data_IF_173821674606
#
_entry.id   IF_173821674606
#
_cell.length_a   1.000
_cell.length_b   1.000
_cell.length_c   1.000
_cell.angle_alpha   90.00
_cell.angle_beta   90.00
_cell.angle_gamma   90.00
#
_symmetry.space_group_name_H-M   'P 1'
#
loop_
_entity.id
_entity.type
_entity.pdbx_description
1 polymer ?
#
# COMPACT_ATOMS: atom_id res chain seq x y z
N UNK A 1 -0.71 -16.40 55.68
CA UNK A 1 -0.71 -16.33 54.22
C UNK A 1 -0.87 -15.36 53.54
N UNK A 2 -0.43 -14.50 53.10
CA UNK A 2 -0.19 -12.71 52.89
C UNK A 2 -0.78 -12.93 51.13
N UNK A 3 -1.90 -11.70 51.39
CA UNK A 3 -2.66 -11.58 49.96
C UNK A 3 -1.68 -10.89 49.25
N UNK A 4 -1.65 -12.00 48.24
CA UNK A 4 -1.02 -11.54 46.81
C UNK A 4 -2.00 -10.30 46.45
N UNK A 5 -0.67 -8.81 46.61
CA UNK A 5 -0.82 -7.71 45.92
C UNK A 5 -1.18 -7.74 44.70
N UNK A 6 -2.87 -7.23 44.66
CA UNK A 6 -3.43 -7.42 43.20
C UNK A 6 -2.76 -6.00 42.31
N UNK A 7 -2.09 -6.32 41.09
CA UNK A 7 -1.45 -4.82 40.63
C UNK A 7 -2.77 -4.14 39.85
N UNK A 8 -2.11 -2.50 40.28
CA UNK A 8 -3.24 -1.44 40.04
C UNK A 8 -3.52 -1.44 38.47
N UNK A 9 -4.57 -0.92 37.98
CA UNK A 9 -3.94 -1.14 36.48
C UNK A 9 -3.35 0.51 35.76
N UNK A 10 -2.93 1.05 36.79
CA UNK A 10 -2.04 2.26 36.85
C UNK A 10 -0.88 1.88 36.61
N UNK A 11 -0.90 0.35 36.99
CA UNK A 11 0.80 -0.22 36.87
C UNK A 11 1.61 -1.31 36.01
N UNK A 12 0.04 -1.03 34.79
CA UNK A 12 0.40 -1.61 33.61
C UNK A 12 1.35 -0.77 32.62
N UNK A 13 1.34 0.47 32.31
CA UNK A 13 1.90 1.58 31.65
C UNK A 13 2.90 1.82 32.78
N UNK A 14 4.21 1.30 33.11
CA UNK A 14 5.06 1.78 33.21
C UNK A 14 5.96 2.45 32.20
N UNK A 15 6.64 3.84 32.69
CA UNK A 15 7.11 4.54 31.86
C UNK A 15 8.36 3.79 31.06
N UNK A 16 8.60 3.23 31.75
CA UNK A 16 9.69 1.92 31.26
C UNK A 16 9.58 1.30 30.12
N UNK A 17 8.00 0.42 30.76
CA UNK A 17 7.73 -0.46 29.25
C UNK A 17 7.54 0.23 28.05
N UNK A 18 6.57 1.93 28.11
CA UNK A 18 6.25 2.58 27.08
C UNK A 18 7.97 3.08 26.38
N UNK A 19 9.10 3.56 27.14
CA UNK A 19 10.09 3.56 26.82
C UNK A 19 10.97 2.59 25.80
N UNK A 20 11.17 1.16 26.00
CA UNK A 20 11.06 -0.13 25.55
C UNK A 20 10.69 -0.19 24.23
N UNK A 21 9.14 -0.44 24.22
CA UNK A 21 8.54 -0.16 23.33
C UNK A 21 8.85 0.79 22.26
N UNK A 22 8.66 2.64 22.44
CA UNK A 22 9.33 3.53 21.88
C UNK A 22 10.58 3.31 21.21
N UNK A 23 11.72 2.78 21.79
CA UNK A 23 13.24 2.30 21.48
C UNK A 23 13.10 1.40 20.16
N UNK A 24 12.08 0.24 20.67
CA UNK A 24 12.39 -1.11 19.34
C UNK A 24 11.49 -0.34 18.32
N UNK A 25 10.88 0.00 18.33
CA UNK A 25 10.35 0.45 16.95
C UNK A 25 10.77 1.58 16.31
N UNK A 26 11.46 2.77 17.38
CA UNK A 26 12.59 3.46 16.85
C UNK A 26 13.95 2.67 15.90
N UNK A 27 14.18 2.02 16.48
CA UNK A 27 15.31 1.29 15.77
C UNK A 27 14.94 0.25 15.08
N UNK A 28 13.59 0.23 14.33
CA UNK A 28 12.94 -0.69 13.57
C UNK A 28 13.33 0.52 12.18
N UNK A 29 12.46 1.34 12.88
CA UNK A 29 12.38 2.92 11.37
C UNK A 29 13.78 2.71 11.22
N UNK A 30 14.65 3.00 11.98
CA UNK A 30 15.50 3.85 11.93
C UNK A 30 16.60 2.42 10.77
N UNK A 31 16.77 1.18 10.94
CA UNK A 31 17.49 0.31 10.36
C UNK A 31 17.11 0.24 8.98
N UNK A 32 15.14 0.43 8.69
CA UNK A 32 15.05 -0.26 7.54
C UNK A 32 14.72 1.14 6.50
N UNK A 33 15.93 2.16 7.21
CA UNK A 33 15.10 3.51 6.30
C UNK A 33 14.06 3.58 6.29
N UNK A 34 12.67 3.71 7.61
CA UNK A 34 11.26 4.09 7.14
C UNK A 34 11.20 5.11 7.62
N UNK A 35 10.40 6.24 6.67
CA UNK A 35 10.19 7.50 7.01
C UNK A 35 9.39 7.62 7.77
N UNK A 36 10.01 8.49 9.53
CA UNK A 36 9.24 8.62 10.18
C UNK A 36 8.11 9.38 10.33
N UNK A 37 7.11 9.79 8.98
CA UNK A 37 5.92 9.91 9.01
C UNK A 37 5.38 8.41 8.65
N UNK A 38 5.67 7.81 8.66
CA UNK A 38 4.79 6.26 8.25
C UNK A 38 4.18 5.92 9.47
N UNK A 39 4.69 6.69 11.03
CA UNK A 39 3.78 6.45 12.33
C UNK A 39 2.68 7.39 12.49
N UNK A 40 2.59 7.80 11.47
CA UNK A 40 1.62 9.04 11.67
C UNK A 40 0.51 8.54 9.72
N UNK A 41 0.49 6.71 9.41
CA UNK A 41 -0.48 6.06 8.51
C UNK A 41 -1.48 5.71 9.17
N UNK A 42 -2.47 7.09 9.52
CA UNK A 42 -4.05 6.69 9.86
C UNK A 42 -4.17 6.04 10.96
N UNK A 43 -4.88 5.18 10.79
CA UNK A 43 -5.54 4.07 12.07
C UNK A 43 -4.59 2.39 11.79
N UNK A 44 -3.63 2.68 10.76
CA UNK A 44 -3.33 1.60 10.62
C UNK A 44 -1.38 1.21 12.02
N UNK A 45 -0.98 2.43 11.48
CA UNK A 45 0.07 2.38 12.68
C UNK A 45 -0.07 2.14 14.07
N UNK A 46 -1.13 2.55 14.56
CA UNK A 46 -1.63 2.43 16.01
C UNK A 46 -2.22 0.70 16.11
N UNK A 47 -3.56 0.67 15.15
CA UNK A 47 -3.98 -1.03 15.19
C UNK A 47 -2.59 -1.76 15.04
N UNK A 48 -1.78 -1.69 14.49
CA UNK A 48 -0.64 -2.49 14.55
C UNK A 48 -0.58 -2.85 15.61
N UNK A 49 0.20 -1.88 16.80
CA UNK A 49 0.75 -2.13 17.97
C UNK A 49 -0.55 -3.04 18.88
N UNK A 50 -1.74 -2.27 18.46
CA UNK A 50 -2.98 -2.57 19.52
C UNK A 50 -3.14 -4.01 19.69
N UNK A 51 -3.17 -4.43 17.79
CA UNK A 51 -3.44 -5.93 17.87
C UNK A 51 -1.65 -7.08 18.41
N UNK A 52 -0.90 -6.15 18.24
CA UNK A 52 0.63 -6.98 18.43
C UNK A 52 0.14 -7.59 20.29
N UNK A 53 -0.39 -6.18 21.13
CA UNK A 53 -0.71 -5.97 22.17
C UNK A 53 -1.68 -7.41 22.85
N UNK A 54 -3.23 -7.32 22.13
CA UNK A 54 -4.02 -8.27 22.07
C UNK A 54 -3.29 -9.66 22.11
N UNK A 55 -2.57 -9.87 21.34
CA UNK A 55 -2.24 -11.39 20.80
C UNK A 55 -1.26 -11.65 21.64
N UNK A 56 -0.36 -11.03 22.85
CA UNK A 56 0.16 -11.42 23.81
C UNK A 56 2.08 -11.58 24.10
N UNK A 57 1.83 -11.81 24.64
CA UNK A 57 3.70 -12.60 24.73
C UNK A 57 4.05 -13.81 24.00
N UNK A 58 5.14 -13.96 23.27
CA UNK A 58 5.63 -15.31 23.04
C UNK A 58 5.00 -15.13 21.17
N UNK A 59 4.31 -13.94 20.52
CA UNK A 59 3.99 -14.13 19.48
C UNK A 59 5.32 -14.09 18.39
N UNK A 60 5.23 -14.69 17.46
CA UNK A 60 5.98 -14.17 16.00
C UNK A 60 5.97 -13.41 15.09
N UNK A 61 6.58 -12.17 15.10
CA UNK A 61 6.36 -11.66 13.82
C UNK A 61 6.09 -12.48 12.31
N UNK A 62 5.28 -12.13 11.16
CA UNK A 62 5.47 -12.58 10.06
C UNK A 62 6.46 -12.98 9.69
N UNK A 63 7.20 -13.54 8.42
CA UNK A 63 8.15 -13.78 7.88
C UNK A 63 7.89 -12.37 6.43
N UNK A 64 8.97 -12.43 5.55
CA UNK A 64 8.56 -11.31 4.33
C UNK A 64 8.08 -12.08 3.43
N UNK A 65 8.36 -13.28 3.55
CA UNK A 65 7.32 -14.25 2.60
C UNK A 65 5.73 -14.14 2.92
N UNK A 66 5.38 -14.38 4.16
CA UNK A 66 4.18 -14.48 4.35
C UNK A 66 3.38 -12.99 4.21
N UNK A 67 4.36 -12.13 4.96
CA UNK A 67 3.84 -10.46 4.77
C UNK A 67 3.26 -10.46 2.95
N UNK A 68 4.19 -10.68 2.40
CA UNK A 68 4.29 -10.36 0.69
C UNK A 68 3.49 -11.15 0.05
N UNK A 69 2.69 -12.39 0.55
CA UNK A 69 2.00 -13.26 -0.29
C UNK A 69 1.04 -13.41 0.77
N UNK A 70 0.40 -14.71 1.18
CA UNK A 70 -0.61 -15.03 2.51
C UNK A 70 -1.06 -13.62 2.76
N UNK A 71 -0.69 -12.68 3.65
CA UNK A 71 -1.49 -11.46 4.05
C UNK A 71 -1.40 -10.56 3.85
N UNK A 72 -0.92 -10.12 2.26
CA UNK A 72 -1.57 -9.30 1.06
C UNK A 72 -2.40 -10.08 0.34
N UNK A 73 -1.97 -10.60 -0.14
CA UNK A 73 -3.40 -11.68 -0.54
C UNK A 73 -5.01 -11.40 0.35
N UNK A 74 -4.99 -11.95 1.26
CA UNK A 74 -5.71 -11.59 2.18
C UNK A 74 -6.13 -10.00 2.48
N UNK A 75 -5.57 -8.98 2.80
CA UNK A 75 -5.73 -7.71 2.40
C UNK A 75 -6.21 -7.08 1.11
N UNK A 76 -5.26 -7.56 0.18
CA UNK A 76 -5.89 -7.31 -1.27
C UNK A 76 -7.38 -7.82 -1.41
N UNK A 77 -7.65 -8.76 -0.79
CA UNK A 77 -8.97 -9.07 -1.03
C UNK A 77 -10.21 -8.38 -0.18
N UNK A 78 -9.83 -7.66 0.84
CA UNK A 78 -10.48 -7.36 1.90
C UNK A 78 -10.81 -5.52 1.08
N UNK A 79 -9.29 -5.03 0.54
CA UNK A 79 -9.29 -3.48 0.06
C UNK A 79 -9.94 -3.42 -1.32
N UNK A 80 -10.27 -4.81 -1.88
CA UNK A 80 -10.78 -4.49 -3.49
C UNK A 80 -12.44 -4.80 -3.19
N UNK A 81 -12.72 -4.82 -1.62
CA UNK A 81 -13.81 -4.62 -1.62
C UNK A 81 -14.22 -3.86 -0.61
N UNK A 82 -13.71 -3.41 0.49
CA UNK A 82 -14.00 -2.16 0.84
C UNK A 82 -12.96 -0.55 0.92
N UNK A 83 -11.64 -0.84 0.47
CA UNK A 83 -11.18 0.87 0.74
C UNK A 83 -10.16 0.72 -0.61
N UNK A 84 -9.97 1.79 -1.26
CA UNK A 84 -9.27 1.72 -2.38
C UNK A 84 -7.86 2.63 -1.89
N UNK A 85 -6.81 1.49 -2.49
CA UNK A 85 -5.53 2.49 -1.86
C UNK A 85 -4.80 2.82 -3.15
N UNK A 86 -4.01 3.71 -3.58
CA UNK A 86 -3.01 4.30 -4.34
C UNK A 86 -1.42 3.97 -4.02
N UNK A 87 -0.60 3.47 -4.36
CA UNK A 87 0.24 3.19 -4.21
C UNK A 87 1.24 3.85 -4.99
N UNK A 88 2.36 4.56 -4.53
CA UNK A 88 3.17 5.34 -5.09
C UNK A 88 4.93 4.34 -4.84
N UNK A 89 5.21 3.69 -6.60
CA UNK A 89 6.74 2.53 -6.25
C UNK A 89 7.48 3.42 -7.32
N UNK A 90 8.65 3.48 -6.52
CA UNK A 90 9.91 4.17 -7.73
C UNK A 90 10.70 3.37 -7.73
N UNK A 91 11.08 3.44 -9.37
CA UNK A 91 11.67 2.66 -9.94
C UNK A 91 12.70 3.72 -10.80
N UNK A 92 14.43 2.12 -10.14
CA UNK A 92 15.67 2.56 -10.92
C UNK A 92 15.99 1.65 -11.15
N UNK A 93 17.62 2.00 -11.97
CA UNK A 93 18.33 0.69 -12.55
C UNK A 93 18.56 -0.35 -11.47
N UNK A 94 18.54 -0.76 -10.21
CA UNK A 94 18.90 -1.33 -9.14
C UNK A 94 17.73 -2.20 -8.70
N UNK A 95 16.54 -1.34 -8.70
CA UNK A 95 15.28 -1.42 -7.71
C UNK A 95 14.63 -0.81 -7.70
N UNK A 96 12.97 -2.02 -7.23
CA UNK A 96 11.86 -0.68 -7.47
C UNK A 96 11.57 -0.30 -5.81
N UNK A 97 11.51 0.08 -5.21
CA UNK A 97 11.76 0.58 -4.03
C UNK A 97 9.66 1.65 -3.84
N UNK A 98 9.36 1.08 -2.54
CA UNK A 98 8.13 1.58 -2.16
C UNK A 98 8.40 3.17 -1.81
N UNK A 99 7.35 4.13 -2.53
CA UNK A 99 7.83 5.24 -1.77
C UNK A 99 6.84 5.64 -0.54
N UNK A 100 5.23 5.63 -1.25
CA UNK A 100 4.42 5.65 -0.26
C UNK A 100 2.90 5.08 -0.59
N UNK A 101 2.27 4.90 0.33
CA UNK A 101 0.69 4.82 -0.21
C UNK A 101 -0.53 5.61 0.28
N UNK A 102 -1.37 5.88 -0.47
CA UNK A 102 -2.75 6.72 -0.18
C UNK A 102 -3.86 5.88 0.52
N UNK A 103 -4.16 6.07 1.63
CA UNK A 103 -6.01 5.15 1.74
C UNK A 103 -7.13 6.58 1.00
N UNK A 104 -7.35 6.05 0.08
CA UNK A 104 -8.39 6.91 -0.67
C UNK A 104 -9.92 6.63 -0.19
N UNK A 105 -9.82 5.65 0.78
CA UNK A 105 -11.45 5.69 1.40
C UNK A 105 -12.06 6.82 1.53
N UNK A 106 -13.20 6.53 1.12
CA UNK A 106 -14.09 7.90 1.24
C UNK A 106 -13.88 9.43 0.15
N UNK A 107 -12.34 8.96 -0.48
CA UNK A 107 -12.28 10.02 -1.29
C UNK A 107 -12.29 9.54 -2.59
N UNK A 108 -13.51 10.82 -3.06
CA UNK A 108 -13.35 10.28 -5.41
C UNK A 108 -12.26 10.31 -5.31
N UNK A 109 -11.68 9.80 -6.17
CA UNK A 109 -10.61 9.22 -7.40
C UNK A 109 -10.49 10.25 -8.17
N UNK A 110 -10.87 11.31 -8.24
CA UNK A 110 -10.90 12.65 -9.11
C UNK A 110 -9.57 13.27 -9.96
N UNK A 111 -9.45 13.10 -11.25
CA UNK A 111 -8.37 13.60 -11.79
C UNK A 111 -7.36 14.62 -11.00
N UNK A 112 -7.87 15.41 -10.47
CA UNK A 112 -7.50 16.97 -10.16
C UNK A 112 -6.42 15.82 -8.67
N UNK A 113 -7.17 15.25 -8.06
CA UNK A 113 -7.16 14.63 -6.88
C UNK A 113 -5.55 13.65 -7.35
N UNK A 114 -6.02 13.03 -7.84
CA UNK A 114 -4.57 12.16 -8.56
C UNK A 114 -3.27 12.49 -8.78
N UNK A 115 -4.10 13.61 -9.83
CA UNK A 115 -2.70 14.75 -10.34
C UNK A 115 -2.09 15.23 -8.78
N UNK A 116 -2.87 16.03 -7.94
CA UNK A 116 -2.29 16.63 -7.05
C UNK A 116 -1.26 15.58 -5.93
N UNK A 117 -1.54 14.36 -6.26
CA UNK A 117 -0.63 13.21 -5.16
C UNK A 117 0.51 12.87 -6.33
N UNK A 118 0.41 12.41 -7.27
CA UNK A 118 1.80 12.61 -8.33
C UNK A 118 2.43 13.83 -8.55
N UNK A 119 1.79 15.17 -8.39
CA UNK A 119 2.64 16.30 -8.32
C UNK A 119 3.58 16.10 -7.35
N UNK A 120 3.15 15.88 -6.16
CA UNK A 120 3.76 15.91 -5.08
C UNK A 120 4.85 15.38 -5.23
N UNK A 121 4.66 13.68 -4.91
CA UNK A 121 5.09 12.57 -5.76
C UNK A 121 6.60 13.38 -6.18
N UNK A 122 6.32 13.71 -7.40
CA UNK A 122 7.32 14.39 -8.23
C UNK A 122 8.05 15.32 -7.94
N UNK A 123 7.66 15.88 -6.94
CA UNK A 123 8.36 17.07 -5.85
C UNK A 123 9.14 16.60 -5.14
N UNK A 124 8.81 15.47 -4.49
CA UNK A 124 9.47 14.48 -3.25
C UNK A 124 10.26 14.10 -3.96
N UNK A 125 10.50 13.44 -5.10
CA UNK A 125 11.19 12.30 -5.54
C UNK A 125 12.50 13.58 -6.48
N UNK A 126 12.33 15.02 -6.93
CA UNK A 126 13.36 15.50 -7.36
C UNK A 126 12.46 15.63 -8.61
N UNK A 127 11.98 16.58 -9.10
CA UNK A 127 11.86 17.11 -11.18
C UNK A 127 12.60 16.11 -11.61
N UNK A 128 14.00 16.14 -11.68
CA UNK A 128 15.40 15.55 -12.66
C UNK A 128 15.43 14.54 -12.61
N UNK A 129 15.15 13.91 -11.40
CA UNK A 129 15.21 12.15 -11.12
C UNK A 129 13.94 11.56 -11.80
N UNK A 130 12.93 11.95 -12.21
CA UNK A 130 11.75 11.32 -12.71
C UNK A 130 12.03 11.72 -14.14
N UNK A 131 11.60 10.76 -15.10
CA UNK A 131 11.76 10.36 -16.53
C UNK A 131 10.39 9.93 -17.06
N UNK A 132 9.83 8.82 -15.98
CA UNK A 132 9.20 8.22 -16.64
C UNK A 132 7.75 8.33 -15.33
N UNK A 133 6.37 7.96 -15.82
CA UNK A 133 5.86 8.08 -15.11
C UNK A 133 4.73 6.82 -15.31
N UNK A 134 4.32 5.72 -14.51
CA UNK A 134 3.14 4.71 -15.21
C UNK A 134 2.18 4.52 -14.07
N UNK A 135 0.92 3.79 -15.02
CA UNK A 135 -0.51 4.13 -14.50
C UNK A 135 -1.09 3.66 -14.95
N UNK A 136 -1.81 2.74 -14.20
CA UNK A 136 -3.42 2.23 -15.16
C UNK A 136 -3.77 2.52 -16.35
N UNK A 137 -4.79 2.22 -17.17
CA UNK A 137 -5.18 3.06 -17.90
C UNK A 137 -6.81 3.17 -18.14
N UNK A 138 -7.20 3.61 -16.58
CA UNK A 138 -8.26 3.82 -16.31
C UNK A 138 -8.03 5.27 -16.64
N UNK A 139 -9.67 5.75 -16.87
CA UNK A 139 -9.81 7.01 -17.49
C UNK A 139 -9.41 8.40 -16.06
N UNK A 140 -9.57 7.83 -15.21
CA UNK A 140 -9.08 9.12 -14.35
C UNK A 140 -7.66 8.96 -14.04
N UNK A 141 -6.64 8.29 -14.20
CA UNK A 141 -5.42 8.30 -14.39
C UNK A 141 -5.18 9.12 -15.44
N UNK A 142 -5.25 8.33 -16.67
CA UNK A 142 -5.18 8.94 -18.12
C UNK A 142 -5.16 10.16 -18.19
N UNK A 143 -6.42 11.13 -17.49
CA UNK A 143 -6.50 12.90 -17.22
C UNK A 143 -5.63 13.28 -16.46
N UNK A 144 -5.06 12.31 -15.40
CA UNK A 144 -4.41 13.61 -14.42
C UNK A 144 -3.01 12.54 -14.36
N UNK A 145 -2.43 11.87 -15.57
CA UNK A 145 -1.70 12.24 -16.10
C UNK A 145 -1.01 13.03 -17.23
N UNK A 146 -2.39 13.33 -18.36
CA UNK A 146 -2.35 14.43 -19.21
C UNK A 146 -1.99 16.16 -18.61
N UNK A 147 -2.78 16.00 -17.79
CA UNK A 147 -2.04 17.56 -16.65
C UNK A 147 -1.07 17.66 -16.25
N UNK A 148 0.00 16.02 -15.79
CA UNK A 148 1.79 16.36 -15.37
C UNK A 148 2.29 16.59 -16.30
N UNK A 149 1.85 15.59 -18.02
CA UNK A 149 3.00 16.19 -19.28
C UNK A 149 2.55 17.31 -19.26
N UNK A 150 1.63 17.94 -19.14
CA UNK A 150 1.38 19.35 -19.26
C UNK A 150 1.72 20.42 -18.56
N UNK A 151 1.95 19.81 -17.20
CA UNK A 151 2.91 20.60 -16.33
C UNK A 151 4.28 20.70 -16.08
N UNK A 152 4.72 19.35 -16.51
CA UNK A 152 6.12 18.97 -16.34
C UNK A 152 6.52 17.80 -18.15
N UNK A 153 7.32 19.20 -18.76
CA UNK A 153 7.36 18.82 -20.82
C UNK A 153 8.26 17.77 -20.81
N UNK A 154 9.50 17.74 -19.77
CA UNK A 154 10.80 16.57 -19.58
C UNK A 154 10.18 15.48 -19.34
N UNK A 155 9.15 15.45 -18.58
CA UNK A 155 8.65 13.39 -18.20
C UNK A 155 7.89 13.30 -19.33
N UNK A 156 7.54 11.82 -19.73
CA UNK A 156 6.97 11.07 -20.58
C UNK A 156 5.74 9.93 -19.36
N UNK A 157 4.67 9.91 -20.16
CA UNK A 157 3.61 8.78 -19.60
C UNK A 157 3.30 7.60 -20.31
N UNK A 158 3.33 6.25 -19.70
CA UNK A 158 3.18 5.33 -20.23
C UNK A 158 1.91 4.71 -19.12
N UNK A 159 1.36 3.75 -20.05
CA UNK A 159 -0.02 2.50 -19.43
C UNK A 159 1.01 1.42 -19.09
N UNK A 160 0.05 1.45 -17.70
CA UNK A 160 0.44 -0.20 -17.47
C UNK A 160 0.57 -1.51 -18.19
N UNK A 161 1.74 -1.74 -18.44
CA UNK A 161 1.79 -2.92 -19.32
C UNK A 161 1.03 -4.57 -19.16
N UNK A 162 0.83 -4.48 -17.84
CA UNK A 162 0.01 -5.26 -17.16
C UNK A 162 -1.62 -5.39 -17.63
N UNK A 163 -1.54 -4.14 -17.19
CA UNK A 163 -3.22 -3.93 -17.52
C UNK A 163 -3.90 -3.76 -18.60
N UNK A 164 -2.88 -3.32 -19.93
CA UNK A 164 -2.89 -3.43 -21.11
C UNK A 164 -3.53 -4.90 -21.85
N UNK A 165 -2.09 -5.68 -21.55
CA UNK A 165 -2.63 -7.30 -21.78
C UNK A 165 -3.77 -8.11 -21.00
N UNK A 166 -4.20 -7.18 -19.83
CA UNK A 166 -5.40 -8.01 -19.30
C UNK A 166 -6.72 -7.79 -20.18
N UNK A 167 -6.52 -6.08 -20.32
CA UNK A 167 -7.70 -5.42 -21.62
C UNK A 167 -8.10 -6.52 -22.84
N UNK A 168 -6.20 -6.97 -23.23
CA UNK A 168 -6.29 -7.45 -24.45
C UNK A 168 -6.87 -9.27 -24.34
N UNK A 169 -6.46 -9.64 -22.75
CA UNK A 169 -7.14 -11.10 -22.88
C UNK A 169 -8.72 -10.86 -22.35
N UNK A 170 -9.83 -10.13 -21.66
CA UNK A 170 -10.54 -9.84 -21.72
C UNK A 170 -11.07 -9.58 -23.26
N UNK A 171 -11.34 -8.82 -24.18
CA UNK A 171 -11.80 -9.05 -25.35
C UNK A 171 -11.20 -10.33 -25.87
N UNK A 172 -10.10 -11.26 -26.01
CA UNK A 172 -9.97 -12.33 -26.54
C UNK A 172 -11.14 -13.29 -25.79
N UNK A 173 -11.77 -13.11 -24.44
CA UNK A 173 -12.33 -14.00 -23.63
C UNK A 173 -13.65 -13.95 -23.76
N UNK A 174 -13.90 -12.60 -24.63
CA UNK A 174 -14.81 -12.36 -24.78
C UNK A 174 -16.07 -12.83 -26.01
N UNK A 175 -14.41 -13.37 -26.85
CA UNK A 175 -14.88 -13.81 -28.32
C UNK A 175 -15.60 -15.22 -28.43
N UNK A 176 -16.77 -15.42 -29.08
CA UNK A 176 -17.75 -16.71 -28.58
C UNK A 176 -17.64 -17.50 -28.73
N UNK A 177 -16.48 -18.40 -29.10
CA UNK A 177 -16.24 -19.70 -29.11
C UNK A 177 -14.95 -20.05 -27.65
N UNK A 178 -14.15 -18.56 -27.61
CA UNK A 178 -13.45 -18.50 -25.86
C UNK A 178 -14.47 -18.61 -24.57
N UNK A 179 -15.44 -17.55 -25.01
CA UNK A 179 -16.75 -17.38 -23.95
C UNK A 179 -17.54 -18.62 -23.77
N UNK A 180 -17.84 -19.03 -24.37
CA UNK A 180 -18.60 -20.11 -24.28
C UNK A 180 -17.38 -21.61 -23.55
N UNK A 181 -16.21 -21.47 -23.56
CA UNK A 181 -15.60 -22.43 -23.24
C UNK A 181 -15.25 -21.92 -21.72
N UNK A 182 -14.67 -20.57 -21.42
CA UNK A 182 -14.64 -20.13 -20.01
C UNK A 182 -15.71 -20.28 -19.24
N UNK A 183 -17.25 -20.16 -19.96
CA UNK A 183 -18.42 -19.89 -19.33
C UNK A 183 -18.49 -21.78 -18.94
N UNK A 184 -18.17 -22.79 -19.46
CA UNK A 184 -18.68 -24.39 -19.19
C UNK A 184 -17.22 -23.92 -17.73
N UNK A 185 -15.60 -23.69 -18.17
CA UNK A 185 -14.59 -24.06 -16.56
C UNK A 185 -15.19 -23.36 -15.86
N UNK A 186 -15.46 -22.35 -15.51
CA UNK A 186 -16.26 -21.73 -14.45
C UNK A 186 -17.64 -22.56 -13.60
N UNK A 187 -17.58 -23.60 -14.74
CA UNK A 187 -18.73 -24.33 -14.00
C UNK A 187 -18.27 -25.26 -12.72
N UNK A 188 -16.76 -25.69 -13.04
CA UNK A 188 -16.20 -26.82 -12.64
C UNK A 188 -15.16 -26.47 -11.31
N UNK A 189 -15.20 -24.68 -11.48
CA UNK A 189 -13.94 -24.13 -10.21
C UNK A 189 -14.90 -23.22 -9.15
#
# INVERSE_FOLDING_TARGET
MFPSKQKSIKSLFSTEGVKKVGKAISKFFLFNAIPFNAANSGPYYQSMIDTIAEAGPGIKGPTGYQIGNTYLEEEVQELETRKPIINFMIYCDRSMIYNSSVDTTNIPKTTNYIFSLMDKVVEEVGEENVVQVVTDNEASFKAADMLLMEKRKHLFWSPCAAHCIDLMLEDIGSMKQIKETLDQAKMIT
#
